data_IF_906343279695
#
_entry.id   IF_906343279695
#
_cell.length_a   1.000
_cell.length_b   1.000
_cell.length_c   1.000
_cell.angle_alpha   90.00
_cell.angle_beta   90.00
_cell.angle_gamma   90.00
#
_symmetry.space_group_name_H-M   'P 1'
#
loop_
_entity.id
_entity.type
_entity.pdbx_description
1 polymer ?
#
# COMPACT_ATOMS: atom_id res chain seq x y z
N UNK A 1 -7.65 -0.09 28.93
CA UNK A 1 -8.72 0.10 27.13
C UNK A 1 -9.27 1.32 27.12
N UNK A 2 -9.05 2.05 26.68
CA UNK A 2 -9.53 3.31 25.78
C UNK A 2 -10.24 3.23 25.39
N UNK A 3 -11.55 3.87 24.52
CA UNK A 3 -11.99 3.58 23.42
C UNK A 3 -11.24 3.97 22.11
N UNK A 4 -10.33 4.85 22.28
CA UNK A 4 -9.41 4.97 21.08
C UNK A 4 -8.59 3.67 20.53
N UNK A 5 -8.06 2.93 21.99
CA UNK A 5 -7.73 2.06 21.35
C UNK A 5 -7.98 1.14 20.99
N UNK A 6 -9.59 0.78 21.01
CA UNK A 6 -10.13 0.14 20.64
C UNK A 6 -10.70 0.06 19.26
N UNK A 7 -10.80 1.26 18.65
CA UNK A 7 -10.98 2.13 17.22
C UNK A 7 -9.80 1.90 16.87
N UNK A 8 -8.32 1.87 16.79
CA UNK A 8 -6.87 1.82 16.11
C UNK A 8 -6.98 0.41 16.29
N UNK A 9 -7.28 -0.91 17.02
CA UNK A 9 -7.29 -1.78 16.79
C UNK A 9 -8.38 -2.52 15.12
N UNK A 10 -9.32 -2.17 15.36
CA UNK A 10 -10.38 -2.08 14.27
C UNK A 10 -10.06 -1.22 13.13
N UNK A 11 -9.82 -0.19 13.13
CA UNK A 11 -9.21 0.31 12.17
C UNK A 11 -8.13 -0.23 11.27
N UNK A 12 -6.94 -0.38 12.64
CA UNK A 12 -6.11 -1.54 11.63
C UNK A 12 -6.31 -3.08 11.05
N UNK A 13 -6.94 -3.83 11.46
CA UNK A 13 -7.85 -4.56 11.11
C UNK A 13 -8.35 -4.76 9.90
N UNK A 14 -9.26 -3.79 9.44
CA UNK A 14 -10.03 -3.00 8.21
C UNK A 14 -9.08 -3.00 7.42
N UNK A 15 -7.83 -2.04 7.84
CA UNK A 15 -6.86 -1.51 6.95
C UNK A 15 -6.19 -2.37 6.20
N UNK A 16 -5.64 -3.49 6.91
CA UNK A 16 -5.13 -4.80 6.63
C UNK A 16 -5.56 -5.74 5.67
N UNK A 17 -6.66 -5.64 5.68
CA UNK A 17 -7.61 -7.02 5.04
C UNK A 17 -7.96 -5.81 4.13
N UNK A 18 -8.60 -4.74 3.98
CA UNK A 18 -8.20 -3.88 2.46
C UNK A 18 -7.21 -3.93 2.33
N UNK A 19 -6.05 -3.43 2.51
CA UNK A 19 -4.67 -3.46 2.06
C UNK A 19 -4.18 -4.94 1.16
N UNK A 20 -4.36 -5.71 1.77
CA UNK A 20 -4.22 -7.44 1.18
C UNK A 20 -5.39 -7.99 0.16
N UNK A 21 -6.03 -7.28 0.58
CA UNK A 21 -6.93 -7.97 -1.04
C UNK A 21 -6.72 -7.10 -2.19
N UNK A 22 -6.33 -4.99 -1.94
CA UNK A 22 -6.14 -4.33 -3.71
C UNK A 22 -4.58 -4.97 -3.87
N UNK A 23 -4.00 -5.61 -2.84
CA UNK A 23 -2.20 -5.92 -2.88
C UNK A 23 -0.89 -4.94 -3.01
N UNK A 24 -1.94 -3.31 -2.28
CA UNK A 24 -0.55 -2.63 -2.60
C UNK A 24 0.34 -2.69 -1.53
N UNK A 25 0.03 -3.61 -0.78
CA UNK A 25 1.10 -4.00 0.74
C UNK A 25 1.03 -2.70 0.97
N UNK A 26 -0.18 -1.97 2.59
CA UNK A 26 -0.10 -1.51 3.23
C UNK A 26 0.05 -0.04 3.63
N UNK A 27 1.36 0.64 3.02
CA UNK A 27 1.50 1.81 3.23
C UNK A 27 0.75 2.57 2.90
N UNK A 28 -0.13 2.38 1.34
CA UNK A 28 -1.32 3.70 1.18
C UNK A 28 -2.51 3.73 2.28
N UNK A 29 -2.79 3.01 2.37
CA UNK A 29 -3.74 2.61 3.26
C UNK A 29 -3.46 3.00 4.60
N UNK A 30 -2.28 2.41 5.57
CA UNK A 30 -1.94 2.74 6.96
C UNK A 30 -1.60 3.69 7.16
N UNK A 31 -0.83 5.14 7.00
CA UNK A 31 0.05 6.17 7.13
C UNK A 31 -1.22 7.70 6.92
N UNK A 32 -2.32 7.22 6.27
CA UNK A 32 -3.49 8.26 6.46
C UNK A 32 -4.10 8.06 7.50
N UNK A 33 -4.59 6.82 7.66
CA UNK A 33 -5.45 6.47 8.54
C UNK A 33 -4.30 6.57 10.24
N UNK A 34 -3.47 6.39 10.10
CA UNK A 34 -2.84 6.64 11.57
C UNK A 34 -2.61 8.62 11.75
N UNK A 35 -2.18 8.85 10.33
CA UNK A 35 -1.44 10.52 10.35
C UNK A 35 -2.54 11.56 10.21
N UNK A 36 -4.00 11.72 9.53
CA UNK A 36 -4.97 12.03 9.42
C UNK A 36 -6.45 11.47 10.48
N UNK A 37 -6.31 9.89 10.68
CA UNK A 37 -7.23 9.41 11.65
C UNK A 37 -6.97 9.34 13.55
N UNK A 38 -5.89 9.15 13.66
CA UNK A 38 -5.13 9.45 15.11
C UNK A 38 -4.73 10.48 15.02
N UNK A 39 -4.16 11.62 13.85
CA UNK A 39 -2.99 13.05 14.44
C UNK A 39 -1.84 12.30 14.67
N UNK A 40 -1.42 10.90 14.49
CA UNK A 40 0.09 10.77 15.01
C UNK A 40 0.80 11.45 14.21
N UNK A 41 2.27 11.61 14.72
CA UNK A 41 3.30 12.72 14.23
C UNK A 41 3.63 11.67 12.94
N UNK A 42 3.56 12.77 11.56
CA UNK A 42 4.27 11.49 10.07
C UNK A 42 5.29 10.69 10.44
N UNK A 43 6.53 11.11 11.15
CA UNK A 43 7.53 10.29 11.07
C UNK A 43 7.23 8.99 11.65
N UNK A 44 6.03 8.81 13.08
CA UNK A 44 5.73 8.08 13.44
C UNK A 44 4.59 7.01 12.83
N UNK A 45 3.58 7.83 12.31
CA UNK A 45 2.62 7.09 11.50
C UNK A 45 3.31 6.27 10.28
N UNK A 46 4.49 7.04 9.51
CA UNK A 46 5.01 5.97 8.65
C UNK A 46 5.60 4.63 8.64
N UNK A 47 6.54 5.21 9.96
CA UNK A 47 7.40 4.07 10.68
C UNK A 47 6.46 3.00 11.28
N UNK A 48 5.06 3.02 12.23
CA UNK A 48 4.17 2.31 12.01
C UNK A 48 3.51 1.70 11.45
N UNK A 49 3.60 2.19 9.71
CA UNK A 49 2.81 1.61 8.96
C UNK A 49 3.95 0.49 8.20
N UNK A 50 5.23 0.83 8.37
CA UNK A 50 6.14 -0.05 7.61
C UNK A 50 6.17 -1.64 8.47
N UNK A 51 6.06 -1.28 10.22
CA UNK A 51 6.27 -2.27 10.59
C UNK A 51 5.22 -3.51 10.61
N UNK A 52 3.58 -2.64 10.27
CA UNK A 52 2.65 -3.23 9.98
C UNK A 52 2.50 -4.02 8.86
N UNK A 53 3.44 -3.89 7.76
CA UNK A 53 3.86 -4.38 6.24
C UNK A 53 4.17 -5.77 6.83
N UNK A 54 5.35 -6.00 7.81
CA UNK A 54 6.07 -7.41 8.02
C UNK A 54 5.21 -8.35 8.44
N UNK A 55 4.20 -8.56 9.02
CA UNK A 55 3.21 -9.60 9.09
C UNK A 55 2.39 -9.86 7.78
N UNK A 56 1.93 -9.01 7.29
CA UNK A 56 1.54 -9.04 5.91
C UNK A 56 2.01 -9.93 5.10
N UNK A 57 3.00 -9.22 5.01
CA UNK A 57 4.22 -9.64 3.38
C UNK A 57 4.68 -10.91 3.95
N UNK A 58 4.77 -11.45 5.25
CA UNK A 58 4.97 -13.07 5.88
C UNK A 58 4.03 -13.54 5.22
N UNK A 59 2.58 -13.31 5.74
CA UNK A 59 1.80 -13.91 5.44
C UNK A 59 1.07 -14.57 3.82
N UNK A 60 1.04 -13.05 3.37
CA UNK A 60 0.97 -12.67 1.47
C UNK A 60 2.32 -13.81 0.87
N UNK A 61 3.39 -13.68 1.03
CA UNK A 61 4.63 -14.47 0.76
C UNK A 61 4.87 -15.74 1.14
N UNK A 62 4.18 -16.21 2.07
CA UNK A 62 4.03 -17.58 2.42
C UNK A 62 3.29 -18.20 2.04
N UNK A 63 1.69 -17.48 1.66
CA UNK A 63 0.45 -17.91 1.02
C UNK A 63 0.60 -18.18 -1.00
N UNK A 64 1.84 -16.98 -0.86
CA UNK A 64 2.11 -17.00 -2.71
C UNK A 64 3.17 -18.49 -3.09
N UNK A 65 4.10 -18.63 -1.84
CA UNK A 65 4.84 -19.87 -1.99
C UNK A 65 4.63 -21.12 -2.17
N UNK A 66 3.38 -21.34 -1.28
CA UNK A 66 2.29 -22.67 -0.78
C UNK A 66 1.63 -22.64 -2.00
N UNK A 67 0.94 -21.51 -2.84
CA UNK A 67 0.08 -21.92 -4.25
C UNK A 67 1.02 -22.40 -5.06
N UNK A 68 2.33 -22.23 -5.53
CA UNK A 68 3.35 -22.68 -6.19
C UNK A 68 3.28 -21.18 -7.40
N UNK A 69 2.87 -20.28 -7.13
CA UNK A 69 2.95 -19.43 -7.90
C UNK A 69 4.14 -18.39 -7.56
N UNK A 70 4.77 -18.48 -6.88
CA UNK A 70 6.23 -17.96 -6.50
C UNK A 70 7.49 -18.23 -7.29
N UNK A 71 7.89 -16.62 -7.82
CA UNK A 71 9.46 -16.42 -8.27
C UNK A 71 9.98 -16.16 -7.19
N UNK A 72 10.51 -17.26 -6.53
CA UNK A 72 11.38 -17.15 -5.63
C UNK A 72 12.64 -15.80 -5.90
N UNK A 73 13.38 -16.37 -7.10
CA UNK A 73 14.36 -15.80 -7.70
C UNK A 73 14.16 -13.98 -7.95
N UNK A 74 13.17 -13.74 -8.54
CA UNK A 74 12.61 -12.43 -8.51
C UNK A 74 12.31 -11.82 -7.20
N UNK A 75 11.75 -12.32 -6.39
CA UNK A 75 11.05 -11.97 -4.72
C UNK A 75 12.81 -11.89 -4.46
N UNK A 76 13.56 -12.34 -4.51
CA UNK A 76 15.47 -12.22 -3.68
C UNK A 76 15.54 -11.00 -4.21
N UNK A 77 15.74 -10.58 -5.36
CA UNK A 77 16.21 -9.47 -6.30
C UNK A 77 15.41 -8.46 -5.32
N UNK A 78 14.28 -8.77 -6.11
CA UNK A 78 13.43 -7.38 -5.39
C UNK A 78 13.26 -7.10 -4.00
N UNK A 79 13.13 -8.03 -2.73
CA UNK A 79 13.09 -8.01 -1.72
C UNK A 79 14.66 -7.39 -1.50
N UNK A 80 16.02 -7.70 -1.82
CA UNK A 80 17.38 -6.95 -1.37
C UNK A 80 17.49 -5.89 -1.85
N UNK A 81 16.68 -5.43 -3.31
CA UNK A 81 16.88 -3.80 -3.73
C UNK A 81 15.95 -2.84 -2.98
N UNK A 82 14.48 -3.57 -2.25
CA UNK A 82 14.01 -3.20 -1.47
C UNK A 82 14.44 -2.69 -0.37
N UNK A 83 15.26 -3.89 0.29
CA UNK A 83 15.49 -3.65 1.98
C UNK A 83 16.90 -2.75 1.43
N UNK A 84 17.87 -2.52 0.80
CA UNK A 84 19.10 -1.18 0.87
C UNK A 84 17.90 -0.31 0.30
N UNK A 85 16.81 0.23 -0.58
CA UNK A 85 16.35 1.19 -0.53
C UNK A 85 15.53 1.68 0.47
N UNK A 86 14.95 1.04 1.36
CA UNK A 86 14.37 0.72 2.53
C UNK A 86 14.97 1.86 3.91
N UNK A 87 16.44 1.04 3.90
CA UNK A 87 17.56 1.44 4.45
C UNK A 87 17.96 2.73 4.46
N UNK A 88 18.25 2.99 2.96
CA UNK A 88 18.64 4.30 2.61
C UNK A 88 17.77 5.21 2.68
N UNK A 89 16.41 5.42 2.22
CA UNK A 89 15.45 6.18 2.59
C UNK A 89 15.05 6.56 3.85
N UNK A 90 15.04 5.45 4.82
CA UNK A 90 14.79 5.69 6.17
C UNK A 90 15.55 6.43 6.93
N UNK A 91 17.17 6.38 6.41
CA UNK A 91 18.29 7.30 6.73
C UNK A 91 18.43 8.70 6.64
N UNK A 92 17.77 9.07 5.46
CA UNK A 92 17.59 10.37 4.65
C UNK A 92 16.45 10.52 5.47
N UNK A 93 15.22 10.16 5.64
CA UNK A 93 14.01 10.47 6.24
C UNK A 93 14.06 11.05 7.80
N UNK A 94 15.14 10.44 8.46
CA UNK A 94 15.55 10.65 9.69
C UNK A 94 16.13 12.03 9.73
N UNK A 95 16.76 12.43 8.75
CA UNK A 95 17.46 13.61 8.92
C UNK A 95 16.28 15.20 8.17
N UNK A 96 15.42 14.26 7.38
CA UNK A 96 14.34 15.80 6.91
C UNK A 96 13.21 16.40 8.28
N UNK A 97 13.41 17.32 8.21
CA UNK A 97 12.27 17.87 8.86
C UNK A 97 10.88 17.28 8.32
N UNK A 98 9.60 17.58 9.56
CA UNK A 98 8.46 16.84 9.27
C UNK A 98 7.65 17.29 8.45
N UNK A 99 8.17 18.67 8.30
CA UNK A 99 6.86 19.73 7.58
C UNK A 99 7.26 19.20 5.69
N UNK A 100 8.48 18.82 5.50
CA UNK A 100 9.17 18.67 4.23
C UNK A 100 9.57 17.01 4.05
N UNK A 101 8.86 15.96 5.38
CA UNK A 101 8.44 14.66 4.83
C UNK A 101 7.00 14.61 4.36
N UNK A 102 6.58 15.14 5.20
CA UNK A 102 4.72 15.48 4.77
C UNK A 102 4.58 16.35 3.39
N UNK A 103 5.36 16.48 2.98
CA UNK A 103 4.68 17.56 1.50
C UNK A 103 5.58 16.55 0.90
N UNK A 104 6.87 15.53 0.84
CA UNK A 104 7.20 14.49 0.00
C UNK A 104 6.00 13.32 0.09
N UNK A 105 5.81 12.81 0.92
CA UNK A 105 4.50 11.78 1.55
C UNK A 105 3.42 12.25 0.39
N UNK A 106 3.39 13.66 0.60
CA UNK A 106 1.89 13.83 -0.41
C UNK A 106 1.86 13.94 -1.70
N UNK A 107 3.40 14.33 -2.15
CA UNK A 107 3.73 13.98 -3.61
C UNK A 107 3.36 13.15 -4.00
N UNK A 108 4.11 12.05 -3.35
CA UNK A 108 3.62 10.66 -3.51
C UNK A 108 2.59 9.61 -3.52
N UNK A 109 1.86 10.68 -2.80
CA UNK A 109 0.21 9.80 -2.79
C UNK A 109 -0.63 10.58 -3.89
N UNK A 110 0.18 11.74 -3.99
CA UNK A 110 -0.76 12.24 -5.70
C UNK A 110 -0.28 11.66 -6.78
N UNK A 111 1.20 10.97 -7.11
CA UNK A 111 1.34 10.48 -7.94
C UNK A 111 0.74 9.02 -8.28
N UNK A 112 0.77 8.03 -6.63
CA UNK A 112 0.33 6.73 -6.78
C UNK A 112 -1.33 7.15 -6.87
N UNK A 113 -2.16 8.08 -6.60
CA UNK A 113 -3.26 8.05 -6.98
C UNK A 113 -3.48 8.58 -8.27
N UNK A 114 -2.51 9.26 -8.54
CA UNK A 114 -2.89 9.40 -10.37
C UNK A 114 -2.64 8.33 -11.27
N UNK A 115 -1.47 7.01 -11.13
CA UNK A 115 -1.19 5.94 -11.34
C UNK A 115 -2.38 4.60 -11.06
N UNK A 116 -2.90 4.51 -9.87
CA UNK A 116 -4.49 3.97 -10.31
C UNK A 116 -5.30 4.51 -10.58
N UNK A 117 -5.51 5.65 -10.88
CA UNK A 117 -6.50 6.35 -11.53
C UNK A 117 -6.49 5.70 -13.28
N UNK A 118 -4.84 6.14 -13.73
CA UNK A 118 -5.37 5.82 -15.24
C UNK A 118 -4.96 4.19 -15.15
N UNK A 119 -4.73 3.50 -14.13
CA UNK A 119 -4.61 1.77 -14.50
C UNK A 119 -6.47 1.58 -14.52
N UNK A 120 -7.42 2.44 -13.55
CA UNK A 120 -8.17 2.47 -13.42
C UNK A 120 -9.32 2.70 -14.82
N UNK A 121 -9.02 3.58 -15.34
CA UNK A 121 -9.67 4.11 -16.98
C UNK A 121 -9.61 3.21 -17.56
N UNK A 122 -8.01 3.03 -17.63
CA UNK A 122 -7.11 1.52 -18.85
C UNK A 122 -7.42 0.45 -18.57
N UNK A 123 -8.68 -0.15 -17.44
CA UNK A 123 -9.33 -1.11 -17.66
C UNK A 123 -10.90 -0.89 -18.43
N UNK A 124 -10.89 -1.47 -19.88
CA UNK A 124 -12.30 -1.32 -20.12
C UNK A 124 -12.83 -2.52 -19.68
N UNK A 125 -14.20 -2.59 -19.47
CA UNK A 125 -14.95 -3.50 -18.80
C UNK A 125 -15.12 -4.50 -20.71
N UNK A 126 -14.55 -5.93 -20.40
CA UNK A 126 -14.31 -6.84 -21.20
C UNK A 126 -15.95 -7.16 -21.07
N UNK A 127 -16.53 -6.81 -22.37
CA UNK A 127 -18.23 -7.48 -22.63
C UNK A 127 -18.49 -9.00 -21.91
N UNK A 128 -19.52 -8.60 -21.42
CA UNK A 128 -20.42 -9.95 -20.88
C UNK A 128 -20.20 -11.04 -22.06
N UNK A 129 -20.13 -12.31 -21.68
CA UNK A 129 -20.09 -13.29 -22.77
C UNK A 129 -22.15 -13.33 -23.05
N UNK A 130 -22.40 -12.84 -24.09
CA UNK A 130 -23.46 -12.60 -24.11
C UNK A 130 -24.22 -10.98 -24.66
N UNK A 131 -23.31 -9.80 -24.37
CA UNK A 131 -23.82 -8.59 -25.01
C UNK A 131 -23.70 -8.56 -26.55
N UNK A 132 -24.96 -7.95 -27.01
CA UNK A 132 -24.66 -8.17 -28.70
C UNK A 132 -23.38 -6.94 -29.01
N UNK A 133 -22.67 -7.55 -29.64
CA UNK A 133 -21.45 -6.58 -29.95
C UNK A 133 -22.08 -5.02 -30.83
N UNK A 134 -21.56 -3.69 -30.09
CA UNK A 134 -22.15 -2.64 -30.59
C UNK A 134 -21.78 -1.97 -32.15
N UNK A 135 -23.23 -2.42 -32.76
CA UNK A 135 -22.93 -1.79 -34.32
C UNK A 135 -22.11 -0.56 -34.54
N UNK A 136 -20.91 -0.79 -35.49
CA UNK A 136 -20.58 0.38 -35.79
C UNK A 136 -21.52 1.40 -36.05
N UNK A 137 -21.09 2.56 -35.78
CA UNK A 137 -21.99 4.18 -36.05
C UNK A 137 -21.97 4.42 -37.35
N UNK A 138 -23.10 4.28 -38.18
CA UNK A 138 -23.06 3.86 -40.16
C UNK A 138 -22.50 5.61 -40.81
#
# INVERSE_FOLDING_TARGET
MTWADAAAVVGGLVAGVLSGAVGIGGGLAFVPILAIGFRVSQTVAQGTSLAAIVPTAIVGGTTHIRQGNAVLDAAAWCGAAGVIGAIGGALIAVHLQAGLLARVFGAFYIFAAVVMLRRALAFAPTPEPGEPSPTPPA
#
